data_IF_215335541645
#
_entry.id   IF_215335541645
#
_cell.length_a   1.000
_cell.length_b   1.000
_cell.length_c   1.000
_cell.angle_alpha   90.00
_cell.angle_beta   90.00
_cell.angle_gamma   90.00
#
_symmetry.space_group_name_H-M   'P 1'
#
loop_
_entity.id
_entity.type
_entity.pdbx_description
1 polymer ?
#
# COMPACT_ATOMS: atom_id res chain seq x y z
N UNK A 1 -27.34 -5.79 -11.63
CA UNK A 1 -26.16 -4.78 -10.63
C UNK A 1 -25.12 -5.10 -12.50
N UNK A 2 -24.58 -4.46 -12.76
CA UNK A 2 -23.45 -4.70 -14.11
C UNK A 2 -22.19 -4.25 -13.40
N UNK A 3 -21.57 -5.26 -14.33
CA UNK A 3 -19.82 -5.35 -14.07
C UNK A 3 -19.30 -3.95 -14.17
N UNK A 4 -19.77 -3.03 -14.63
CA UNK A 4 -19.38 -1.33 -14.79
C UNK A 4 -19.50 -0.67 -13.15
N UNK A 5 -20.57 -0.84 -12.23
CA UNK A 5 -20.97 -0.48 -11.06
C UNK A 5 -19.53 -1.05 -9.90
N UNK A 6 -19.51 -2.48 -10.04
CA UNK A 6 -18.22 -2.86 -9.84
C UNK A 6 -16.81 -2.37 -9.47
N UNK A 7 -16.76 -1.77 -11.09
CA UNK A 7 -15.43 -1.34 -11.46
C UNK A 7 -14.97 0.18 -10.85
N UNK A 8 -16.44 0.74 -10.58
CA UNK A 8 -16.43 2.31 -10.11
C UNK A 8 -16.53 2.15 -8.40
N UNK A 9 -17.06 1.72 -7.86
CA UNK A 9 -16.86 0.57 -6.86
C UNK A 9 -15.45 0.73 -6.17
N UNK A 10 -14.78 -0.28 -6.68
CA UNK A 10 -13.31 -0.23 -6.79
C UNK A 10 -12.32 0.80 -7.05
N UNK A 11 -12.59 1.27 -7.89
CA UNK A 11 -12.28 2.40 -8.05
C UNK A 11 -11.71 3.62 -7.21
N UNK A 12 -13.14 3.85 -6.45
CA UNK A 12 -12.90 4.67 -5.23
C UNK A 12 -12.53 4.37 -4.24
N UNK A 13 -12.21 2.97 -4.28
CA UNK A 13 -12.14 2.30 -2.90
C UNK A 13 -10.74 2.47 -2.97
N UNK A 14 -10.35 2.05 -4.24
CA UNK A 14 -8.69 2.19 -4.18
C UNK A 14 -7.96 3.19 -4.56
N UNK A 15 -8.20 4.44 -5.03
CA UNK A 15 -8.18 6.03 -4.72
C UNK A 15 -8.00 6.16 -3.41
N UNK A 16 -8.86 5.76 -2.32
CA UNK A 16 -8.94 5.52 -0.89
C UNK A 16 -7.25 5.32 -0.49
N UNK A 17 -7.45 3.98 -0.52
CA UNK A 17 -6.28 3.42 -0.36
C UNK A 17 -5.15 3.61 -0.87
N UNK A 18 -4.38 4.16 -1.61
CA UNK A 18 -3.55 4.82 -2.56
C UNK A 18 -3.41 6.20 -1.41
N UNK A 19 -4.43 6.87 -1.40
CA UNK A 19 -4.12 8.24 -0.31
C UNK A 19 -3.60 7.53 0.91
N UNK A 20 -3.91 6.57 1.05
CA UNK A 20 -3.91 5.65 2.56
C UNK A 20 -2.14 5.22 2.25
N UNK A 21 -1.69 5.09 1.45
CA UNK A 21 -0.46 4.69 1.14
C UNK A 21 0.45 5.62 1.06
N UNK A 22 0.25 7.17 0.37
CA UNK A 22 0.74 8.34 0.28
C UNK A 22 1.33 8.33 1.76
N UNK A 23 -0.43 8.40 2.68
CA UNK A 23 -0.39 9.10 4.18
C UNK A 23 1.20 8.09 4.94
N UNK A 24 0.67 6.87 4.67
CA UNK A 24 1.70 6.01 5.35
C UNK A 24 3.20 6.22 5.29
N UNK A 25 3.61 6.34 3.84
CA UNK A 25 4.74 7.37 3.43
C UNK A 25 5.21 8.29 3.76
N UNK A 26 4.67 9.71 4.18
CA UNK A 26 4.62 10.63 4.91
C UNK A 26 4.82 11.19 5.91
N UNK A 27 3.94 10.00 6.42
CA UNK A 27 3.72 10.75 8.21
C UNK A 27 4.78 9.77 8.74
N UNK A 28 5.62 10.09 9.52
CA UNK A 28 6.42 9.38 10.63
C UNK A 28 5.82 8.73 11.47
N UNK A 29 4.45 8.14 11.34
CA UNK A 29 3.76 7.25 12.98
C UNK A 29 3.86 5.93 12.34
N UNK A 30 5.42 4.95 11.99
CA UNK A 30 5.16 3.34 11.71
C UNK A 30 5.07 2.77 13.39
N UNK A 31 6.19 3.43 13.35
CA UNK A 31 6.01 3.12 14.98
C UNK A 31 6.65 4.04 16.29
N UNK A 32 5.64 4.30 17.22
CA UNK A 32 5.96 5.35 17.75
C UNK A 32 6.06 4.58 19.67
N UNK A 33 6.86 5.57 20.31
CA UNK A 33 7.44 5.29 21.56
C UNK A 33 6.70 6.53 22.60
N UNK A 34 5.78 6.61 23.86
CA UNK A 34 5.26 7.41 24.50
C UNK A 34 5.41 6.80 26.30
N UNK A 35 6.23 7.71 26.62
CA UNK A 35 6.16 7.39 28.19
C UNK A 35 6.00 8.62 28.97
N UNK A 36 5.53 8.78 29.82
CA UNK A 36 5.37 9.65 30.55
C UNK A 36 7.06 9.58 32.02
N UNK A 37 7.54 10.79 31.79
CA UNK A 37 8.96 11.60 32.28
C UNK A 37 8.21 11.20 34.07
N UNK A 38 9.02 11.25 34.87
CA UNK A 38 8.94 11.49 36.24
C UNK A 38 8.98 12.57 36.90
N UNK A 39 9.14 13.64 35.92
CA UNK A 39 9.62 15.19 36.12
C UNK A 39 8.27 15.86 35.45
N UNK A 40 6.99 15.31 35.24
CA UNK A 40 5.51 15.08 35.41
C UNK A 40 5.31 16.00 33.51
N UNK A 41 6.42 15.39 32.49
CA UNK A 41 6.12 15.39 30.98
C UNK A 41 6.03 14.50 30.22
N UNK A 42 5.30 14.46 29.09
CA UNK A 42 5.22 13.35 28.04
C UNK A 42 6.40 13.24 26.76
N UNK A 43 7.18 12.09 27.34
CA UNK A 43 8.37 11.98 26.05
C UNK A 43 7.43 10.84 25.27
N UNK A 44 7.77 11.97 23.68
CA UNK A 44 6.95 11.24 22.87
C UNK A 44 8.57 11.18 21.29
N UNK A 45 8.41 9.67 20.92
CA UNK A 45 9.02 9.84 19.72
C UNK A 45 8.32 9.04 18.57
N UNK A 46 8.31 9.46 17.60
CA UNK A 46 7.85 8.88 15.97
C UNK A 46 8.47 8.26 14.92
N UNK A 47 8.70 7.27 14.45
CA UNK A 47 9.24 6.66 13.42
C UNK A 47 8.72 6.37 12.48
N UNK A 48 8.88 6.82 11.23
CA UNK A 48 8.38 6.68 9.95
C UNK A 48 9.55 5.42 9.12
N UNK A 49 9.09 6.14 7.88
CA UNK A 49 10.18 5.21 6.73
C UNK A 49 11.37 5.73 6.78
N UNK A 50 11.56 7.59 6.48
CA UNK A 50 12.50 8.05 6.03
C UNK A 50 12.83 9.18 7.10
N UNK A 51 11.96 9.49 8.52
CA UNK A 51 12.45 10.41 9.15
C UNK A 51 11.50 10.25 10.46
N UNK A 52 12.38 10.49 11.24
CA UNK A 52 12.17 9.73 13.02
C UNK A 52 12.23 11.66 13.51
N UNK A 53 11.05 11.53 14.59
CA UNK A 53 10.40 12.74 15.10
C UNK A 53 10.48 13.01 16.44
N UNK A 54 11.42 13.52 17.13
CA UNK A 54 11.04 13.33 18.64
C UNK A 54 10.65 14.62 19.46
N UNK A 55 9.98 15.05 20.96
CA UNK A 55 9.30 15.99 21.70
C UNK A 55 10.31 16.55 22.39
N UNK A 56 11.59 15.77 22.81
CA UNK A 56 12.79 16.05 23.36
C UNK A 56 13.39 17.32 22.64
N UNK A 57 13.46 17.20 21.24
CA UNK A 57 14.55 18.04 19.88
C UNK A 57 13.62 19.03 19.44
N UNK A 58 12.25 18.67 19.42
CA UNK A 58 11.55 19.04 18.79
C UNK A 58 11.43 19.47 17.22
N UNK A 59 12.54 18.60 16.61
CA UNK A 59 12.65 18.38 15.57
C UNK A 59 12.72 16.90 14.82
N UNK A 60 12.51 16.95 13.03
CA UNK A 60 12.23 15.55 12.85
C UNK A 60 13.71 15.61 11.89
N UNK A 61 14.59 14.18 12.07
CA UNK A 61 15.78 13.85 11.13
C UNK A 61 15.75 12.85 10.36
N UNK A 62 16.35 12.85 9.46
CA UNK A 62 16.32 11.40 8.74
C UNK A 62 16.68 10.51 9.31
N UNK A 63 15.69 9.12 8.97
CA UNK A 63 16.48 7.83 9.54
C UNK A 63 15.73 6.57 8.01
N UNK A 64 17.01 5.87 8.02
CA UNK A 64 17.58 5.70 9.88
C UNK A 64 19.17 6.75 9.62
N UNK A 65 19.55 6.63 10.75
CA UNK A 65 20.87 7.29 10.81
C UNK A 65 22.19 6.73 10.65
N UNK A 66 23.43 7.19 10.31
CA UNK A 66 24.87 6.60 10.33
C UNK A 66 24.88 5.37 11.52
N UNK A 67 24.92 6.13 12.78
CA UNK A 67 24.44 5.79 14.03
C UNK A 67 23.82 4.21 14.01
N UNK A 68 22.68 4.56 13.75
CA UNK A 68 21.49 3.34 13.73
C UNK A 68 22.06 1.78 12.73
N UNK A 69 23.38 2.17 11.74
CA UNK A 69 23.70 1.31 10.99
C UNK A 69 25.11 0.78 11.43
N UNK A 70 25.81 0.91 12.47
CA UNK A 70 27.28 0.79 12.74
C UNK A 70 26.84 -1.05 13.31
N UNK A 71 28.20 -1.60 13.31
CA UNK A 71 28.52 -2.92 13.62
C UNK A 71 27.30 -4.02 13.58
N UNK A 72 26.54 -5.28 14.07
CA UNK A 72 25.72 -5.66 14.09
C UNK A 72 23.95 -5.03 13.44
N UNK A 73 24.33 -3.92 13.63
CA UNK A 73 22.72 -2.99 13.41
C UNK A 73 22.80 -2.44 11.48
N UNK A 74 23.69 -3.19 11.00
CA UNK A 74 23.77 -3.15 9.75
C UNK A 74 21.84 -3.88 8.86
N UNK A 75 21.81 -5.12 9.73
CA UNK A 75 20.53 -5.92 9.62
C UNK A 75 19.32 -5.28 9.09
N UNK A 76 19.06 -4.22 10.63
CA UNK A 76 17.99 -3.23 10.78
C UNK A 76 17.78 -2.65 9.49
N UNK A 77 19.35 -2.20 9.10
CA UNK A 77 19.23 -0.42 8.50
C UNK A 77 18.79 -0.67 7.10
N UNK A 78 19.25 -2.20 6.79
CA UNK A 78 19.29 -3.18 5.29
C UNK A 78 17.59 -2.85 5.25
N UNK A 79 17.06 -3.75 6.09
CA UNK A 79 15.96 -4.16 6.04
C UNK A 79 14.66 -3.26 6.01
N UNK A 80 15.01 -2.12 6.95
CA UNK A 80 14.69 -0.54 7.09
C UNK A 80 13.94 -0.18 5.84
N UNK A 81 15.36 0.18 4.94
CA UNK A 81 15.33 0.89 4.08
C UNK A 81 14.92 0.22 2.81
N UNK A 82 14.63 -1.20 2.97
CA UNK A 82 14.02 -2.11 1.63
C UNK A 82 12.82 -1.73 1.91
N UNK A 83 11.99 -1.34 3.31
CA UNK A 83 10.71 -1.29 3.82
C UNK A 83 10.51 0.26 2.90
N UNK A 84 11.52 1.08 2.87
CA UNK A 84 11.27 2.63 2.29
C UNK A 84 10.69 2.58 0.44
N UNK A 85 11.65 1.06 -0.46
CA UNK A 85 12.10 1.25 -1.43
C UNK A 85 10.45 0.19 -1.99
N UNK A 86 10.14 -0.97 -1.04
CA UNK A 86 8.85 -1.73 -1.34
C UNK A 86 7.77 -0.17 -1.30
N UNK A 87 7.40 0.40 0.03
CA UNK A 87 6.16 1.34 0.27
C UNK A 87 6.41 2.38 -1.31
N UNK A 88 7.50 2.77 -1.63
CA UNK A 88 7.87 3.50 -2.72
C UNK A 88 7.65 3.36 -4.32
N UNK A 89 7.94 1.55 -4.14
CA UNK A 89 7.42 0.88 -5.35
C UNK A 89 6.09 0.73 -5.48
N UNK A 90 5.21 0.63 -4.78
CA UNK A 90 4.02 0.33 -4.65
C UNK A 90 3.14 1.20 -4.68
N UNK A 91 3.47 2.58 -4.23
CA UNK A 91 2.77 4.05 -5.13
C UNK A 91 3.08 4.14 -6.43
N UNK A 92 4.23 3.65 -7.10
CA UNK A 92 4.50 3.84 -7.82
C UNK A 92 3.35 2.34 -8.70
N UNK A 93 3.36 1.73 -8.33
CA UNK A 93 2.12 0.47 -8.87
C UNK A 93 0.55 1.14 -8.74
N UNK A 94 0.32 1.31 -7.36
CA UNK A 94 -0.97 2.28 -7.43
C UNK A 94 -1.10 3.11 -8.14
N UNK A 95 -0.64 4.14 -8.59
CA UNK A 95 -0.76 5.06 -9.59
C UNK A 95 -0.76 4.34 -11.29
N UNK A 96 -0.22 3.50 -11.35
CA UNK A 96 -0.22 2.68 -12.66
C UNK A 96 -1.48 2.09 -12.97
N UNK A 97 -2.14 1.32 -11.60
CA UNK A 97 -3.05 0.60 -11.52
C UNK A 97 -4.35 1.75 -11.26
N UNK A 98 -4.40 3.06 -10.99
CA UNK A 98 -5.67 4.06 -11.53
C UNK A 98 -5.35 4.46 -12.81
N UNK A 99 -4.40 4.96 -13.46
CA UNK A 99 -4.39 4.47 -14.92
C UNK A 99 -4.68 3.26 -15.37
N UNK A 100 -4.39 2.49 -15.15
CA UNK A 100 -5.09 1.04 -16.21
C UNK A 100 -6.92 1.15 -15.63
N UNK A 101 -7.51 1.61 -14.55
CA UNK A 101 -8.75 1.81 -14.22
C UNK A 101 -9.28 2.82 -15.40
N UNK A 102 -8.84 4.19 -15.29
CA UNK A 102 -9.67 4.54 -16.00
C UNK A 102 -9.01 4.64 -17.25
N UNK A 103 -8.43 3.57 -18.08
CA UNK A 103 -7.93 3.11 -19.48
C UNK A 103 -9.54 2.05 -19.67
N UNK A 104 -9.99 1.20 -19.04
CA UNK A 104 -10.35 0.12 -18.89
C UNK A 104 -12.10 0.37 -18.77
N UNK A 105 -12.24 1.21 -17.46
CA UNK A 105 -13.61 2.05 -17.55
C UNK A 105 -14.45 2.85 -18.79
N UNK A 106 -13.12 3.82 -19.17
CA UNK A 106 -13.50 4.68 -19.95
C UNK A 106 -13.36 4.49 -21.60
N UNK A 107 -12.62 3.05 -22.05
CA UNK A 107 -12.66 2.23 -22.65
C UNK A 107 -14.04 1.70 -23.16
N UNK A 108 -14.18 1.19 -24.58
CA UNK A 108 -15.36 -0.04 -24.70
C UNK A 108 -15.47 -0.73 -24.40
N UNK A 109 -16.87 -1.47 -24.27
CA UNK A 109 -17.01 -2.52 -23.76
C UNK A 109 -16.07 -3.94 -23.55
N UNK A 110 -15.65 -4.07 -25.15
CA UNK A 110 -14.68 -4.96 -24.80
C UNK A 110 -13.17 -4.69 -23.98
N UNK A 111 -12.65 -3.47 -23.80
CA UNK A 111 -11.59 -3.50 -22.97
C UNK A 111 -12.32 -3.66 -21.58
N UNK A 112 -13.62 -3.37 -20.94
CA UNK A 112 -14.40 -3.86 -19.67
C UNK A 112 -14.99 -5.07 -19.49
N UNK A 113 -14.97 -5.95 -20.42
CA UNK A 113 -14.85 -7.41 -20.20
C UNK A 113 -13.71 -7.92 -20.48
N UNK A 114 -12.58 -7.95 -20.66
CA UNK A 114 -10.80 -8.53 -21.18
C UNK A 114 -10.21 -8.26 -19.67
N UNK A 115 -10.26 -6.41 -19.49
CA UNK A 115 -9.35 -5.84 -18.66
C UNK A 115 -9.20 -6.56 -17.21
N UNK A 116 -10.01 -6.76 -16.68
CA UNK A 116 -10.43 -7.47 -15.59
C UNK A 116 -8.81 -8.44 -14.67
N UNK A 117 -8.41 -9.23 -16.07
CA UNK A 117 -7.35 -9.98 -15.52
C UNK A 117 -6.24 -9.00 -15.14
N UNK A 118 -6.25 -7.56 -15.78
CA UNK A 118 -5.18 -7.15 -16.04
C UNK A 118 -5.11 -6.53 -14.54
N UNK A 119 -6.27 -5.64 -14.08
CA UNK A 119 -6.76 -5.06 -12.83
C UNK A 119 -6.28 -6.02 -11.97
N UNK A 120 -7.04 -7.48 -12.03
CA UNK A 120 -6.52 -8.38 -10.70
C UNK A 120 -5.00 -8.48 -10.54
N UNK A 121 -4.58 -8.51 -11.85
CA UNK A 121 -2.87 -8.73 -11.13
C UNK A 121 -2.12 -7.71 -10.69
N UNK A 122 -2.65 -6.45 -11.51
CA UNK A 122 -1.95 -5.28 -10.61
C UNK A 122 -2.38 -5.26 -9.56
N UNK A 123 -3.74 -5.12 -9.28
CA UNK A 123 -4.28 -5.14 -7.38
C UNK A 123 -3.25 -5.87 -6.65
N UNK A 124 -3.20 -7.26 -7.07
CA UNK A 124 -2.31 -8.04 -6.27
C UNK A 124 -1.17 -7.88 -5.87
N UNK A 125 -0.53 -7.60 -7.12
CA UNK A 125 0.74 -7.36 -7.36
C UNK A 125 1.24 -6.01 -5.92
N UNK A 126 0.17 -4.62 -6.22
CA UNK A 126 0.35 -3.80 -5.06
C UNK A 126 -0.06 -4.46 -3.69
N UNK A 127 -1.04 -5.14 -3.63
CA UNK A 127 -0.95 -5.99 -2.09
C UNK A 127 -0.04 -6.97 -1.37
N UNK A 128 0.69 -7.43 -2.63
CA UNK A 128 1.80 -8.47 -1.86
C UNK A 128 2.93 -7.62 -1.62
N UNK A 129 3.34 -6.53 -2.42
CA UNK A 129 4.79 -5.26 -2.13
C UNK A 129 4.23 -4.67 -0.75
N UNK A 130 3.06 -4.24 -0.91
CA UNK A 130 2.53 -3.68 0.47
C UNK A 130 2.74 -4.42 1.58
N UNK A 131 1.60 -5.84 1.80
CA UNK A 131 2.37 -6.63 2.70
C UNK A 131 3.68 -7.29 2.89
N UNK A 132 4.80 -7.63 2.20
CA UNK A 132 5.61 -7.28 1.97
C UNK A 132 6.24 -6.61 2.92
N UNK A 133 6.49 -5.17 2.75
CA UNK A 133 6.89 -4.21 3.58
C UNK A 133 6.36 -4.18 4.82
N UNK A 134 5.06 -4.11 4.77
CA UNK A 134 4.29 -3.80 6.62
C UNK A 134 4.57 -5.48 7.29
N UNK A 135 5.16 -6.29 6.70
CA UNK A 135 5.67 -7.57 7.43
C UNK A 135 6.91 -7.69 7.96
N UNK A 136 7.58 -6.48 7.32
CA UNK A 136 9.04 -6.44 7.51
C UNK A 136 8.92 -5.67 8.28
N UNK A 137 8.51 -4.87 8.64
CA UNK A 137 8.18 -3.71 9.67
C UNK A 137 7.71 -3.94 11.50
N UNK A 138 6.92 -5.19 10.92
CA UNK A 138 6.13 -5.87 12.05
C UNK A 138 7.23 -6.75 12.43
N UNK A 139 7.64 -7.58 11.67
CA UNK A 139 9.43 -8.86 11.71
C UNK A 139 9.98 -7.98 12.88
N UNK A 140 10.55 -6.34 12.30
CA UNK A 140 11.64 -6.13 13.13
C UNK A 140 11.19 -5.38 14.60
N UNK A 141 9.73 -5.22 14.57
CA UNK A 141 9.15 -4.90 15.88
C UNK A 141 9.32 -5.67 16.70
N UNK A 142 8.88 -6.90 16.52
CA UNK A 142 9.08 -7.91 17.66
C UNK A 142 9.91 -8.38 17.84
N UNK A 143 11.82 -8.61 16.75
CA UNK A 143 12.37 -9.36 16.75
C UNK A 143 13.59 -8.40 17.13
N UNK A 144 13.83 -7.21 16.94
CA UNK A 144 14.59 -6.19 17.20
C UNK A 144 14.85 -5.73 18.78
N UNK A 145 15.99 -5.90 19.33
CA UNK A 145 16.09 -4.87 21.06
C UNK A 145 15.84 -3.68 21.36
N UNK A 146 15.53 -2.74 19.98
CA UNK A 146 15.30 -1.54 19.62
C UNK A 146 14.13 -1.08 20.40
N UNK A 147 13.20 -2.12 20.12
CA UNK A 147 11.56 -1.85 20.19
C UNK A 147 11.46 -2.55 21.50
N UNK A 148 12.40 -2.11 22.51
CA UNK A 148 11.80 -2.31 23.84
C UNK A 148 9.99 -2.10 24.66
N UNK A 149 9.99 -2.24 25.96
CA UNK A 149 8.58 -2.10 26.79
C UNK A 149 8.28 -0.52 26.07
N UNK A 150 7.09 -0.30 25.50
CA UNK A 150 6.79 1.33 25.34
C UNK A 150 6.64 1.15 24.02
N UNK A 151 7.21 0.89 22.96
CA UNK A 151 6.88 1.10 21.39
C UNK A 151 5.69 -0.14 20.87
N UNK A 152 4.75 0.81 20.57
CA UNK A 152 3.61 0.70 19.40
C UNK A 152 3.69 0.72 18.09
N UNK A 153 3.02 -0.05 17.30
CA UNK A 153 2.77 -0.05 16.03
C UNK A 153 1.75 0.78 16.14
N UNK A 154 1.61 2.16 14.73
CA UNK A 154 0.97 3.22 15.09
C UNK A 154 0.38 3.46 13.67
N UNK A 155 -0.43 4.75 13.33
CA UNK A 155 -1.25 4.88 11.79
C UNK A 155 -0.77 4.63 11.02
N UNK A 156 0.81 5.06 10.40
CA UNK A 156 0.63 4.78 9.21
C UNK A 156 1.20 3.45 8.75
N UNK A 157 1.37 2.58 10.11
CA UNK A 157 1.55 1.19 9.57
C UNK A 157 -0.01 0.59 9.60
N UNK A 158 -1.00 0.82 10.66
CA UNK A 158 -2.67 0.44 10.21
C UNK A 158 -3.05 0.76 9.06
N UNK A 159 -2.52 2.13 8.63
CA UNK A 159 -3.13 2.81 7.01
C UNK A 159 -2.34 2.32 5.26
N UNK A 160 -1.49 1.71 6.36
CA UNK A 160 -0.05 0.38 4.86
C UNK A 160 -1.31 -0.84 5.15
N UNK A 161 -1.87 -0.84 6.59
CA UNK A 161 -2.58 -2.36 6.11
C UNK A 161 -3.43 -2.52 5.77
N UNK A 162 -4.60 -1.44 5.72
CA UNK A 162 -6.07 -1.20 5.25
C UNK A 162 -5.81 -1.12 3.86
N UNK A 163 -5.16 -0.30 3.49
CA UNK A 163 -4.62 -0.23 1.45
C UNK A 163 -4.19 -1.59 0.90
N UNK A 164 -3.54 -2.68 1.48
CA UNK A 164 -3.04 -3.75 0.81
C UNK A 164 -4.48 -4.35 0.93
N UNK A 165 -5.03 -4.51 2.00
CA UNK A 165 -6.61 -5.07 2.11
C UNK A 165 -7.56 -4.65 1.30
N UNK A 166 -7.52 -3.64 1.18
CA UNK A 166 -8.50 -2.87 0.00
C UNK A 166 -8.25 -3.32 -1.47
N UNK A 167 -6.81 -3.53 -2.04
CA UNK A 167 -6.25 -3.53 -2.93
C UNK A 167 -6.80 -5.11 -3.08
N UNK A 168 -6.21 -6.28 -1.99
CA UNK A 168 -6.66 -7.97 -2.63
C UNK A 168 -8.14 -8.01 -2.48
N UNK A 169 -8.85 -7.40 -1.77
CA UNK A 169 -10.40 -7.74 -1.84
C UNK A 169 -10.91 -6.78 -2.78
N UNK A 170 -10.34 -5.63 -3.20
CA UNK A 170 -10.98 -5.30 -4.74
C UNK A 170 -10.40 -6.31 -5.92
N UNK A 171 -9.44 -6.94 -6.03
CA UNK A 171 -9.22 -7.58 -7.15
C UNK A 171 -9.93 -9.14 -6.99
N UNK A 172 -10.37 -9.26 -5.51
CA UNK A 172 -11.17 -10.59 -5.75
C UNK A 172 -12.58 -10.16 -6.21
N UNK A 173 -13.08 -9.44 -5.93
CA UNK A 173 -14.64 -8.86 -6.28
C UNK A 173 -14.56 -8.38 -7.75
N UNK A 174 -13.42 -8.18 -8.14
CA UNK A 174 -13.16 -7.53 -9.96
C UNK A 174 -13.63 -9.10 -10.30
N UNK A 175 -12.07 -9.67 -10.34
CA UNK A 175 -12.62 -11.37 -10.53
C UNK A 175 -13.74 -12.10 -10.59
N UNK A 176 -14.27 -12.10 -9.06
CA UNK A 176 -15.51 -12.60 -9.16
C UNK A 176 -16.45 -11.89 -10.18
N UNK A 177 -16.84 -10.84 -10.37
CA UNK A 177 -17.71 -9.89 -11.25
C UNK A 177 -17.88 -10.57 -12.91
N UNK A 178 -16.38 -10.95 -12.86
CA UNK A 178 -15.97 -11.08 -14.19
C UNK A 178 -16.69 -12.65 -14.63
N UNK A 179 -17.19 -13.45 -13.10
CA UNK A 179 -17.96 -15.17 -13.64
C UNK A 179 -19.20 -14.98 -13.17
N UNK A 180 -19.78 -14.00 -12.24
CA UNK A 180 -20.70 -13.82 -11.58
C UNK A 180 -21.89 -12.90 -12.82
N UNK A 181 -21.47 -12.24 -13.57
CA UNK A 181 -22.19 -10.90 -13.68
C UNK A 181 -22.44 -11.50 -15.65
N UNK A 182 -23.34 -11.17 -16.44
CA UNK A 182 -23.35 -11.66 -17.60
C UNK A 182 -22.85 -10.07 -18.11
N UNK A 183 -22.11 -10.20 -19.36
CA UNK A 183 -21.71 -9.21 -20.54
C UNK A 183 -22.43 -8.45 -20.68
N UNK A 184 -22.35 -6.64 -20.89
CA UNK A 184 -23.34 -5.58 -20.69
C UNK A 184 -24.04 -5.45 -22.25
N UNK A 185 -24.99 -6.31 -22.25
CA UNK A 185 -25.96 -6.12 -23.96
C UNK A 185 -25.87 -7.15 -24.61
N UNK A 186 -26.86 -7.59 -25.49
CA UNK A 186 -27.34 -8.77 -26.35
C UNK A 186 -26.94 -8.61 -27.80
N UNK A 187 -25.66 -7.88 -27.93
CA UNK A 187 -24.50 -7.66 -29.36
C UNK A 187 -23.12 -8.29 -29.81
N UNK A 188 -23.00 -9.08 -29.95
CA UNK A 188 -22.13 -9.55 -30.13
C UNK A 188 -20.61 -8.85 -30.76
N UNK A 189 -19.61 -8.71 -30.50
CA UNK A 189 -18.38 -8.57 -30.61
C UNK A 189 -18.12 -8.66 -32.14
N UNK A 190 -18.24 -7.42 -33.15
CA UNK A 190 -17.97 -7.25 -34.35
C UNK A 190 -16.61 -8.22 -34.37
N UNK A 191 -16.31 -9.37 -35.14
CA UNK A 191 -14.87 -10.14 -35.07
C UNK A 191 -14.05 -8.95 -35.67
N UNK A 192 -12.86 -8.50 -35.23
CA UNK A 192 -11.83 -8.33 -36.22
C UNK A 192 -11.89 -8.72 -37.40
N UNK A 193 -11.65 -8.05 -38.52
CA UNK A 193 -11.78 -8.93 -39.94
C UNK A 193 -10.08 -9.70 -39.98
N UNK A 194 -10.38 -11.06 -40.21
CA UNK A 194 -8.78 -11.88 -40.46
C UNK A 194 -8.20 -11.23 -41.81
N UNK A 195 -7.19 -9.89 -41.27
CA UNK A 195 -6.06 -10.35 -42.36
C UNK A 195 -6.18 -11.53 -43.34
N UNK A 196 -6.69 -11.61 -44.18
CA UNK A 196 -6.67 -12.61 -45.21
C UNK A 196 -5.32 -12.67 -45.42
N UNK A 197 -4.40 -13.73 -45.97
CA UNK A 197 -3.05 -13.83 -46.91
C UNK A 197 -2.28 -13.27 -46.18
#
# INVERSE_FOLDING_TARGET
MTRSFVYYTALVAFVAATAMTFAAIFIPDWITYSVNSPSGGRYEKSIGLHRSCSSTINSCIHFPQKEDCHGSDRYFCSMWRSVGFLMSFAAVLELGTIVAYVIIIGGGRQKRETGWKVLAFMLMLVGIVQCAGMAIVAYLFDNDDRFFVGWKLDKSWILCTVSWSIAVVSAALISLSAFVFSSEGGYELIPSERYGH
#
